data_IF_422545694854
#
_entry.id   IF_422545694854
#
_cell.length_a   1.000
_cell.length_b   1.000
_cell.length_c   1.000
_cell.angle_alpha   90.00
_cell.angle_beta   90.00
_cell.angle_gamma   90.00
#
_symmetry.space_group_name_H-M   'P 1'
#
loop_
_entity.id
_entity.type
_entity.pdbx_description
1 polymer ?
#
# COMPACT_ATOMS: atom_id res chain seq x y z
N UNK A 1 9.32 -12.34 -4.84
CA UNK A 1 9.11 -12.98 -3.45
C UNK A 1 9.49 -14.13 -2.89
N UNK A 2 10.20 -14.52 -2.34
CA UNK A 2 10.28 -15.62 -1.81
C UNK A 2 9.30 -16.55 -0.89
N UNK A 3 9.47 -17.86 -0.68
CA UNK A 3 8.54 -18.24 0.32
C UNK A 3 8.81 -17.78 1.45
N UNK A 4 7.32 -17.44 2.06
CA UNK A 4 7.25 -16.85 3.31
C UNK A 4 7.85 -15.24 3.83
N UNK A 5 7.75 -14.65 2.91
CA UNK A 5 8.11 -13.30 2.84
C UNK A 5 6.41 -12.37 3.84
N UNK A 6 6.95 -11.45 4.84
CA UNK A 6 5.65 -11.23 5.23
C UNK A 6 5.03 -10.04 4.26
N UNK A 7 3.35 -9.80 4.35
CA UNK A 7 2.33 -9.07 3.59
C UNK A 7 2.25 -7.96 4.40
N UNK A 8 1.73 -6.91 4.38
CA UNK A 8 0.95 -5.70 4.84
C UNK A 8 0.14 -5.04 3.77
N UNK A 9 -1.14 -4.94 4.20
CA UNK A 9 -1.86 -3.96 3.28
C UNK A 9 -2.27 -2.64 3.55
N UNK A 10 -2.74 -1.80 3.42
CA UNK A 10 -2.83 -0.09 3.48
C UNK A 10 -4.37 -0.13 2.79
N UNK A 11 -5.42 -0.03 3.22
CA UNK A 11 -6.20 0.87 2.69
C UNK A 11 -6.52 2.37 2.81
N UNK A 12 -6.76 3.01 1.89
CA UNK A 12 -7.25 4.24 2.38
C UNK A 12 -8.27 4.76 1.08
N UNK A 13 -8.90 6.09 1.62
CA UNK A 13 -9.94 6.81 0.67
C UNK A 13 -9.10 7.69 0.07
N UNK A 14 -8.76 7.57 -1.49
CA UNK A 14 -8.41 8.56 -2.28
C UNK A 14 -6.82 7.75 -2.51
N UNK A 15 -6.58 7.94 -3.70
CA UNK A 15 -5.22 7.28 -4.53
C UNK A 15 -3.86 8.29 -3.67
N UNK A 16 -4.45 9.97 -3.07
CA UNK A 16 -3.38 11.01 -2.57
C UNK A 16 -2.99 10.00 -1.69
N UNK A 17 -4.18 9.87 -0.55
CA UNK A 17 -3.43 9.52 1.07
C UNK A 17 -3.18 7.72 0.68
N UNK A 18 -3.54 7.08 -0.16
CA UNK A 18 -2.84 6.04 -0.13
C UNK A 18 -1.13 5.63 -0.50
N UNK A 19 -0.97 6.67 -1.54
CA UNK A 19 0.57 7.16 -1.99
C UNK A 19 1.36 7.76 -0.55
N UNK A 20 0.59 8.24 0.06
CA UNK A 20 0.97 9.16 1.11
C UNK A 20 1.65 8.19 2.14
N UNK A 21 0.51 7.21 2.67
CA UNK A 21 1.05 5.87 3.31
C UNK A 21 1.94 4.89 2.76
N UNK A 22 1.93 4.96 1.64
CA UNK A 22 3.42 4.22 0.97
C UNK A 22 4.63 5.00 1.16
N UNK A 23 4.96 6.03 1.21
CA UNK A 23 5.68 6.82 0.99
C UNK A 23 6.19 6.86 2.52
N UNK A 24 5.32 6.79 3.27
CA UNK A 24 5.95 6.92 5.07
C UNK A 24 6.26 5.31 5.19
N UNK A 25 5.33 4.55 4.32
CA UNK A 25 5.78 2.74 4.51
C UNK A 25 7.73 2.71 4.75
N UNK A 26 7.53 2.79 3.03
CA UNK A 26 8.85 2.48 2.02
C UNK A 26 10.00 3.41 3.21
N UNK A 27 10.21 4.52 3.72
CA UNK A 27 10.90 5.58 4.29
C UNK A 27 11.16 4.56 5.75
N UNK A 28 9.90 4.51 6.51
CA UNK A 28 9.93 3.79 7.75
C UNK A 28 10.75 2.80 8.16
N UNK A 29 10.90 1.69 6.96
CA UNK A 29 11.40 0.37 7.32
C UNK A 29 12.00 -0.13 5.92
N UNK A 30 12.75 -1.45 5.91
CA UNK A 30 13.40 -1.93 4.50
C UNK A 30 11.91 -3.01 4.34
N UNK A 31 11.07 -2.13 3.71
CA UNK A 31 9.76 -2.98 2.85
C UNK A 31 10.17 -2.69 1.42
N UNK A 32 9.45 -2.99 0.61
CA UNK A 32 9.36 -3.19 -1.07
C UNK A 32 7.90 -2.66 -1.25
N UNK A 33 7.76 -1.94 -1.73
CA UNK A 33 6.28 -1.42 -2.14
C UNK A 33 5.61 -2.67 -3.35
N UNK A 34 5.08 -3.22 -3.42
CA UNK A 34 4.56 -4.60 -4.56
C UNK A 34 3.55 -4.41 -5.52
N UNK A 35 2.64 -3.52 -5.19
CA UNK A 35 1.65 -2.82 -6.41
C UNK A 35 0.87 -2.05 -5.47
N UNK A 36 -0.14 -1.54 -6.13
CA UNK A 36 -1.71 -0.74 -5.61
C UNK A 36 -2.98 -1.58 -6.38
N UNK A 37 -4.17 -1.16 -5.91
CA UNK A 37 -5.04 -1.93 -6.23
C UNK A 37 -6.32 -0.84 -6.37
N UNK A 38 -6.95 0.06 -7.01
CA UNK A 38 -8.53 0.82 -7.09
C UNK A 38 -9.35 -0.03 -6.62
N UNK A 39 -10.02 -0.07 -5.34
CA UNK A 39 -11.26 -0.68 -5.09
C UNK A 39 -12.27 -0.37 -6.15
N UNK A 40 -13.17 -0.86 -6.23
CA UNK A 40 -14.15 -0.67 -6.55
C UNK A 40 -15.30 -0.06 -6.15
N UNK A 41 -15.35 1.15 -5.36
CA UNK A 41 -16.28 1.33 -4.44
C UNK A 41 -15.10 2.67 -3.71
N UNK A 42 -16.38 4.00 -3.16
CA UNK A 42 -15.79 4.77 -2.10
C UNK A 42 -14.53 5.72 -2.42
N UNK A 43 -13.99 5.54 -3.68
CA UNK A 43 -12.67 6.13 -3.88
C UNK A 43 -11.52 5.71 -3.29
N UNK A 44 -11.92 4.19 -2.89
CA UNK A 44 -10.56 3.47 -1.79
C UNK A 44 -9.41 3.05 -2.69
N UNK A 45 -8.76 2.96 -2.34
CA UNK A 45 -7.17 2.17 -2.83
C UNK A 45 -6.94 1.77 -1.66
N UNK A 46 -5.95 0.39 -2.06
CA UNK A 46 -4.96 -0.47 -1.45
C UNK A 46 -3.71 -0.05 -1.98
N UNK A 47 -2.98 -0.23 -1.23
CA UNK A 47 -1.37 -0.51 -1.35
C UNK A 47 -0.61 -1.21 -0.11
#
# INVERSE_FOLDING_TARGET
MNRGEAIGLIEAIGLATAVEAADAAVKSANVRLIGYEACKGDGMSTI
#
